data_IF_162624903311
#
_entry.id   IF_162624903311
#
_cell.length_a   1.000
_cell.length_b   1.000
_cell.length_c   1.000
_cell.angle_alpha   90.00
_cell.angle_beta   90.00
_cell.angle_gamma   90.00
#
_symmetry.space_group_name_H-M   'P 1'
#
loop_
_entity.id
_entity.type
_entity.pdbx_description
1 polymer ?
#
# COMPACT_ATOMS: atom_id res chain seq x y z
N UNK A 1 20.47 11.96 16.63
CA UNK A 1 20.50 11.17 15.69
C UNK A 1 19.31 11.00 14.67
N UNK A 2 18.67 11.17 13.65
CA UNK A 2 17.93 11.20 12.57
C UNK A 2 17.22 9.93 12.11
N UNK A 3 16.08 9.83 12.87
CA UNK A 3 15.55 8.52 12.89
C UNK A 3 15.35 8.63 11.68
N UNK A 4 15.32 6.67 10.66
CA UNK A 4 14.88 6.49 9.28
C UNK A 4 13.33 7.12 9.85
N UNK A 5 12.46 6.89 10.65
CA UNK A 5 10.67 7.46 11.10
C UNK A 5 10.85 9.08 10.73
N UNK A 6 12.19 9.59 11.45
CA UNK A 6 11.89 11.33 11.11
C UNK A 6 11.93 11.38 9.24
N UNK A 7 12.73 10.76 8.95
CA UNK A 7 12.70 11.05 7.83
C UNK A 7 11.29 10.50 6.92
N UNK A 8 10.55 9.80 7.13
CA UNK A 8 9.69 8.54 6.85
C UNK A 8 8.28 10.06 6.81
N UNK A 9 8.03 10.27 8.23
CA UNK A 9 7.55 11.10 8.99
C UNK A 9 7.66 12.68 8.06
N UNK A 10 8.76 13.14 8.10
CA UNK A 10 8.84 14.58 7.05
C UNK A 10 8.23 14.03 5.53
N UNK A 11 8.42 12.97 4.99
CA UNK A 11 7.99 12.93 3.35
C UNK A 11 6.14 12.72 3.10
N UNK A 12 5.85 11.70 4.65
CA UNK A 12 4.11 12.07 4.66
C UNK A 12 3.79 13.66 4.88
N UNK A 13 4.58 14.28 5.97
CA UNK A 13 4.09 15.35 6.02
C UNK A 13 3.87 16.48 4.85
N UNK A 14 4.94 16.28 4.17
CA UNK A 14 4.64 16.76 2.64
C UNK A 14 3.88 16.16 1.69
N UNK A 15 3.26 15.06 1.43
CA UNK A 15 2.59 14.84 1.25
C UNK A 15 1.34 15.18 1.26
N UNK A 16 0.76 15.45 2.79
CA UNK A 16 -0.50 15.41 3.77
C UNK A 16 -0.51 17.07 3.61
N UNK A 17 0.56 17.96 3.09
CA UNK A 17 0.31 19.39 2.58
C UNK A 17 0.39 19.72 1.21
N UNK A 18 0.24 18.74 -0.06
CA UNK A 18 0.54 18.89 -1.48
C UNK A 18 -1.29 18.97 -1.56
N UNK A 19 -1.60 17.43 -0.92
CA UNK A 19 -3.27 17.36 -0.41
C UNK A 19 -3.99 18.64 -0.10
N UNK A 20 -3.29 19.08 0.99
CA UNK A 20 -3.69 19.78 1.48
C UNK A 20 -4.80 21.90 0.34
N UNK A 21 -3.14 21.76 0.04
CA UNK A 21 -3.01 23.06 -1.30
C UNK A 21 -4.10 22.45 -2.38
N UNK A 22 -3.89 21.33 -2.76
CA UNK A 22 -5.49 21.22 -3.50
C UNK A 22 -6.31 20.90 -3.58
N UNK A 23 -6.79 20.89 -2.02
CA UNK A 23 -8.24 21.04 -1.59
C UNK A 23 -8.68 22.72 -1.10
N UNK A 24 -7.87 23.24 -0.40
CA UNK A 24 -7.72 25.01 -1.09
C UNK A 24 -8.06 25.60 -2.33
N UNK A 25 -7.22 24.97 -3.63
CA UNK A 25 -7.08 25.40 -4.41
C UNK A 25 -8.60 24.97 -5.28
N UNK A 26 -9.55 23.98 -4.58
CA UNK A 26 -10.25 23.03 -5.47
C UNK A 26 -11.77 24.16 -4.45
N UNK A 27 -11.04 24.23 -3.36
CA UNK A 27 -12.65 25.44 -2.54
C UNK A 27 -12.51 27.13 -2.98
N UNK A 28 -11.24 27.43 -3.72
CA UNK A 28 -11.16 28.61 -4.45
C UNK A 28 -11.63 28.48 -5.51
N UNK A 29 -12.26 27.22 -6.63
CA UNK A 29 -12.36 26.84 -7.64
C UNK A 29 -13.43 28.25 -8.62
N UNK A 30 -14.23 28.48 -7.53
CA UNK A 30 -15.82 28.93 -8.29
C UNK A 30 -15.42 30.83 -8.36
N UNK A 31 -14.04 30.63 -7.70
CA UNK A 31 -13.42 32.41 -7.97
C UNK A 31 -12.59 32.57 -8.59
N UNK A 32 -11.66 31.49 -9.51
CA UNK A 32 -10.60 31.71 -10.30
C UNK A 32 -11.04 30.51 -11.41
N UNK A 33 -12.31 29.98 -11.26
CA UNK A 33 -12.43 29.42 -12.72
C UNK A 33 -12.44 30.41 -13.79
N UNK A 34 -12.78 31.83 -13.74
CA UNK A 34 -12.91 32.52 -14.88
C UNK A 34 -11.48 33.27 -15.43
N UNK A 35 -10.19 32.26 -14.57
CA UNK A 35 -8.94 33.05 -14.76
C UNK A 35 -8.31 32.06 -15.59
N UNK A 36 -7.14 32.18 -15.99
CA UNK A 36 -6.22 31.27 -16.77
C UNK A 36 -4.86 30.70 -15.73
N UNK A 37 -5.34 30.94 -14.10
CA UNK A 37 -4.86 30.74 -13.27
C UNK A 37 -5.37 29.34 -12.34
N UNK A 38 -6.59 28.81 -13.20
CA UNK A 38 -7.39 27.66 -13.10
C UNK A 38 -6.75 26.31 -13.91
N UNK A 39 -6.30 26.89 -14.88
CA UNK A 39 -5.55 25.59 -15.93
C UNK A 39 -4.34 25.40 -15.50
N UNK A 40 -3.50 26.42 -14.59
CA UNK A 40 -2.53 26.03 -13.94
C UNK A 40 -2.35 25.07 -12.74
N UNK A 41 -3.68 25.56 -11.99
CA UNK A 41 -3.71 24.57 -11.27
C UNK A 41 -4.19 23.43 -11.23
N UNK A 42 -4.79 22.99 -11.97
CA UNK A 42 -5.12 21.94 -12.93
C UNK A 42 -4.16 20.89 -13.10
N UNK A 43 -3.10 21.65 -14.43
CA UNK A 43 -2.08 21.11 -14.50
C UNK A 43 -0.92 20.83 -13.11
N UNK A 44 -0.89 21.57 -12.19
CA UNK A 44 -0.14 21.28 -10.74
C UNK A 44 -0.59 19.78 -10.00
N UNK A 45 -2.25 20.11 -9.78
CA UNK A 45 -3.15 18.77 -9.62
C UNK A 45 -2.45 17.81 -10.20
N UNK A 46 -2.48 17.62 -11.31
CA UNK A 46 -2.28 16.13 -11.97
C UNK A 46 -1.27 16.11 -11.93
N UNK A 47 -0.17 17.23 -11.90
CA UNK A 47 1.44 16.01 -12.08
C UNK A 47 1.77 15.99 -10.31
N UNK A 48 0.75 16.49 -9.04
CA UNK A 48 0.77 16.25 -7.93
C UNK A 48 0.56 14.53 -7.44
N UNK A 49 -0.86 14.94 -8.20
CA UNK A 49 -1.36 12.98 -8.38
C UNK A 49 -0.40 11.82 -9.10
N UNK A 50 0.09 11.98 -9.96
CA UNK A 50 1.08 11.19 -10.75
C UNK A 50 2.41 11.04 -9.97
N UNK A 51 3.09 12.18 -9.25
CA UNK A 51 3.88 12.52 -8.43
C UNK A 51 3.81 11.39 -7.07
N UNK A 52 2.84 11.30 -6.71
CA UNK A 52 2.66 10.59 -5.05
C UNK A 52 2.10 9.66 -5.47
N UNK A 53 1.15 9.23 -6.30
CA UNK A 53 1.22 7.60 -6.87
C UNK A 53 2.69 6.99 -7.45
N UNK A 54 3.59 7.98 -7.75
CA UNK A 54 4.40 7.32 -8.28
C UNK A 54 5.43 6.38 -6.91
N UNK A 55 5.39 7.80 -5.84
CA UNK A 55 6.19 7.21 -3.90
C UNK A 55 5.52 6.27 -3.58
N UNK A 56 3.95 6.55 -3.61
CA UNK A 56 3.27 5.97 -2.87
C UNK A 56 3.63 3.73 -3.63
N UNK A 57 3.70 3.90 -4.79
CA UNK A 57 3.86 2.41 -5.99
C UNK A 57 5.05 2.30 -5.55
N UNK A 58 5.99 2.60 -5.47
CA UNK A 58 7.59 2.51 -5.85
C UNK A 58 8.04 1.68 -4.64
N UNK A 59 7.78 1.52 -3.08
CA UNK A 59 7.69 0.67 -2.25
C UNK A 59 7.36 -0.49 -2.20
N UNK A 60 5.36 -0.62 -2.93
CA UNK A 60 4.57 -1.49 -2.89
C UNK A 60 5.15 -2.21 -4.26
N UNK A 61 6.03 -1.74 -5.36
CA UNK A 61 6.65 -2.43 -6.37
C UNK A 61 7.56 -3.11 -5.80
N UNK A 62 8.57 -2.61 -5.09
CA UNK A 62 9.72 -3.18 -4.64
C UNK A 62 9.56 -4.52 -3.67
N UNK A 63 8.43 -4.46 -2.74
CA UNK A 63 8.02 -5.39 -2.32
C UNK A 63 7.79 -6.26 -3.19
N UNK A 64 6.46 -6.31 -3.91
CA UNK A 64 6.02 -7.27 -5.25
C UNK A 64 6.87 -7.88 -5.52
N UNK A 65 7.73 -7.09 -6.49
CA UNK A 65 9.56 -7.91 -6.67
C UNK A 65 10.02 -8.75 -5.93
N UNK A 66 9.85 -8.45 -4.66
CA UNK A 66 10.82 -9.17 -3.65
C UNK A 66 9.94 -10.32 -3.10
N UNK A 67 10.80 -11.77 -3.28
CA UNK A 67 9.85 -13.31 -2.77
C UNK A 67 9.54 -13.23 -1.47
N UNK A 68 9.49 -12.17 -0.34
CA UNK A 68 8.89 -12.05 0.50
C UNK A 68 7.48 -12.42 0.37
N UNK A 69 6.75 -11.75 -0.33
CA UNK A 69 5.38 -12.37 -0.48
C UNK A 69 5.00 -13.10 -0.55
N UNK A 70 6.44 -14.07 -2.20
CA UNK A 70 5.68 -15.61 -2.32
C UNK A 70 6.43 -16.73 -1.18
N UNK A 71 7.42 -15.93 -0.31
CA UNK A 71 8.00 -17.15 0.71
C UNK A 71 6.98 -17.12 1.68
N UNK A 72 6.30 -15.89 2.11
CA UNK A 72 5.48 -16.29 3.59
C UNK A 72 4.15 -16.39 2.09
N UNK A 73 4.15 -16.32 1.39
CA UNK A 73 2.80 -17.37 0.98
C UNK A 73 3.22 -18.63 0.15
N UNK A 74 4.38 -19.44 0.42
CA UNK A 74 4.44 -20.68 0.53
C UNK A 74 4.71 -20.70 2.21
N UNK A 75 5.04 -20.29 3.05
CA UNK A 75 5.27 -20.58 4.76
C UNK A 75 3.56 -20.74 5.19
N UNK A 76 2.79 -19.65 4.84
CA UNK A 76 1.19 -18.98 4.88
C UNK A 76 0.69 -20.28 4.78
N UNK A 77 0.31 -21.06 3.25
CA UNK A 77 0.09 -22.28 2.59
C UNK A 77 0.76 -23.62 3.27
N UNK A 78 1.79 -23.86 3.28
CA UNK A 78 2.07 -25.04 4.04
C UNK A 78 1.93 -24.93 5.28
N UNK A 79 2.01 -23.97 6.32
CA UNK A 79 1.81 -23.71 7.76
C UNK A 79 0.04 -24.90 8.07
N UNK A 80 -0.92 -24.31 6.45
CA UNK A 80 -2.33 -24.28 6.36
C UNK A 80 -2.28 -26.01 6.05
N UNK A 81 -1.41 -26.51 4.94
CA UNK A 81 -1.73 -27.86 4.58
C UNK A 81 -0.87 -28.90 5.37
N UNK A 82 -0.16 -27.95 6.34
CA UNK A 82 0.18 -29.07 7.76
C UNK A 82 -0.76 -29.53 8.40
N UNK A 83 -1.05 -28.19 8.98
CA UNK A 83 -2.26 -28.28 9.77
C UNK A 83 -3.46 -29.41 9.30
N UNK A 84 -3.68 -29.51 7.96
CA UNK A 84 -4.58 -30.56 7.30
C UNK A 84 -4.22 -31.92 7.19
N UNK A 85 -2.86 -31.67 6.97
CA UNK A 85 -2.35 -33.42 7.31
C UNK A 85 -2.66 -33.84 8.38
N UNK A 86 -1.79 -32.69 9.24
CA UNK A 86 -1.81 -33.09 11.15
C UNK A 86 -3.27 -33.83 11.59
N UNK A 87 -4.55 -32.91 10.81
CA UNK A 87 -5.97 -33.75 11.44
C UNK A 87 -6.09 -34.47 10.34
N UNK A 88 -6.27 -35.13 9.58
CA UNK A 88 -6.22 -36.51 8.76
C UNK A 88 -5.83 -37.43 9.34
N UNK A 89 -4.36 -37.36 9.96
CA UNK A 89 -3.39 -38.53 10.76
C UNK A 89 -4.33 -39.41 11.43
N UNK A 90 -5.11 -38.45 12.60
CA UNK A 90 -5.54 -39.28 13.62
C UNK A 90 -7.20 -39.74 13.32
N UNK A 91 -7.51 -39.51 12.34
CA UNK A 91 -8.90 -40.13 11.48
C UNK A 91 -8.12 -41.66 11.02
N UNK A 92 -7.13 -41.33 9.82
CA UNK A 92 -6.61 -42.79 9.57
C UNK A 92 -6.46 -43.37 10.91
N UNK A 93 -5.24 -43.70 11.56
CA UNK A 93 -5.17 -44.72 12.87
C UNK A 93 -6.44 -45.08 13.45
N UNK A 94 -7.48 -44.29 13.75
CA UNK A 94 -8.49 -45.01 14.36
C UNK A 94 -9.52 -46.13 13.62
N UNK A 95 -9.29 -45.72 12.21
CA UNK A 95 -9.64 -46.96 11.61
C UNK A 95 -9.11 -48.02 11.60
N UNK A 96 -7.38 -48.20 11.79
CA UNK A 96 -6.87 -49.73 11.71
C UNK A 96 -7.04 -49.91 12.83
N UNK A 97 -7.90 -49.81 13.84
CA UNK A 97 -7.32 -50.64 14.97
C UNK A 97 -8.99 -51.24 15.85
N UNK A 98 -9.82 -51.50 14.14
CA UNK A 98 -11.43 -52.17 14.24
C UNK A 98 -11.17 -53.21 13.33
N UNK A 99 -9.86 -54.35 13.59
CA UNK A 99 -9.68 -55.44 13.04
C UNK A 99 -9.45 -56.31 14.22
#
# INVERSE_FOLDING_TARGET
>A
ELSFKDLLVCCLAFLLTGWGLILVAQAVRPIIENTGLWQFTEVLAKAYDYGMGSILFSPIAILAWLPIISAFQTRFLLNQAFNWHLQIQPILEGKKKQK
#
